data_IF_941284161580
#
_entry.id   IF_941284161580
#
_cell.length_a   1.000
_cell.length_b   1.000
_cell.length_c   1.000
_cell.angle_alpha   90.00
_cell.angle_beta   90.00
_cell.angle_gamma   90.00
#
_symmetry.space_group_name_H-M   'P 1'
#
loop_
_entity.id
_entity.type
_entity.pdbx_description
1 polymer ?
#
# COMPACT_ATOMS: atom_id res chain seq x y z
N UNK A 1 15.04 14.47 -38.02
CA UNK A 1 15.21 14.44 -36.78
C UNK A 1 13.61 14.91 -36.45
N UNK A 2 12.61 13.93 -36.28
CA UNK A 2 11.24 14.00 -36.38
C UNK A 2 10.69 14.95 -34.86
N UNK A 3 9.97 15.98 -35.57
CA UNK A 3 9.54 17.15 -34.83
C UNK A 3 8.82 16.16 -33.15
N UNK A 4 8.91 16.50 -31.90
CA UNK A 4 8.43 16.47 -30.96
C UNK A 4 7.07 17.15 -30.50
N UNK A 5 6.25 16.14 -30.51
CA UNK A 5 4.37 16.04 -30.26
C UNK A 5 4.71 16.84 -28.98
N UNK A 6 4.33 17.91 -28.60
CA UNK A 6 3.84 18.21 -27.04
C UNK A 6 3.24 18.07 -26.85
N UNK A 7 1.66 17.22 -27.68
CA UNK A 7 0.65 16.87 -27.67
C UNK A 7 1.02 15.57 -26.91
N UNK A 8 1.44 14.91 -27.58
CA UNK A 8 1.73 13.33 -26.92
C UNK A 8 2.95 13.33 -25.52
N UNK A 9 3.98 14.69 -25.76
CA UNK A 9 4.50 14.70 -24.03
C UNK A 9 3.52 14.77 -23.04
N UNK A 10 2.55 15.99 -23.07
CA UNK A 10 1.54 16.12 -22.05
C UNK A 10 0.66 14.56 -22.05
N UNK A 11 0.12 14.06 -22.64
CA UNK A 11 -0.16 12.91 -22.31
C UNK A 11 0.47 11.94 -21.41
N UNK A 12 1.73 11.50 -21.45
CA UNK A 12 2.55 10.88 -21.38
C UNK A 12 2.72 11.32 -19.85
N UNK A 13 3.07 12.73 -19.52
CA UNK A 13 3.04 12.83 -18.49
C UNK A 13 1.62 12.82 -17.87
N UNK A 14 0.56 13.05 -18.14
CA UNK A 14 -0.61 12.92 -17.33
C UNK A 14 -0.84 11.59 -17.16
N UNK A 15 -0.90 10.53 -18.00
CA UNK A 15 -0.84 9.15 -17.75
C UNK A 15 0.14 9.00 -16.45
N UNK A 16 1.12 9.34 -16.23
CA UNK A 16 2.32 9.09 -15.57
C UNK A 16 1.74 9.21 -14.28
N UNK A 17 1.52 10.73 -13.96
CA UNK A 17 1.15 11.36 -13.51
C UNK A 17 -0.16 10.39 -12.55
N UNK A 18 -1.34 10.25 -13.13
CA UNK A 18 -2.30 9.37 -12.54
C UNK A 18 -1.85 7.78 -11.85
N UNK A 19 -1.03 7.41 -12.97
CA UNK A 19 -0.26 5.66 -12.16
C UNK A 19 0.16 6.33 -11.08
N UNK A 20 1.49 7.34 -10.78
CA UNK A 20 1.80 7.65 -9.49
C UNK A 20 1.04 8.29 -8.26
N UNK A 21 0.32 9.05 -8.93
CA UNK A 21 -0.34 9.32 -7.69
C UNK A 21 -1.63 8.22 -7.12
N UNK A 22 -2.07 7.33 -7.69
CA UNK A 22 -3.25 6.31 -7.43
C UNK A 22 -1.78 5.14 -6.50
N UNK A 23 -0.84 4.98 -6.94
CA UNK A 23 0.01 4.35 -6.47
C UNK A 23 0.75 4.42 -5.21
N UNK A 24 0.74 5.90 -4.68
CA UNK A 24 1.59 6.61 -3.69
C UNK A 24 0.26 6.49 -2.74
N UNK A 25 -1.23 6.34 -3.26
CA UNK A 25 -2.23 6.34 -2.21
C UNK A 25 -1.58 5.17 -1.16
N UNK A 26 -1.49 3.61 -1.90
CA UNK A 26 -1.39 2.38 -1.43
C UNK A 26 0.10 2.31 -0.83
N UNK A 27 1.12 2.69 -1.03
CA UNK A 27 2.08 2.36 -0.63
C UNK A 27 2.17 3.24 0.89
N UNK A 28 2.08 4.37 1.42
CA UNK A 28 2.06 5.04 2.68
C UNK A 28 1.35 3.82 3.47
N UNK A 29 -0.07 3.36 2.80
CA UNK A 29 -1.00 2.79 3.58
C UNK A 29 -0.50 0.91 4.11
N UNK A 30 0.12 0.51 3.15
CA UNK A 30 0.32 -0.87 3.13
C UNK A 30 1.92 -0.68 3.88
N UNK A 31 2.84 0.06 4.05
CA UNK A 31 3.62 0.32 5.10
C UNK A 31 3.67 0.49 6.50
N UNK A 32 2.73 1.37 6.41
CA UNK A 32 2.38 1.62 8.18
C UNK A 32 1.58 0.53 8.47
N UNK A 33 0.63 -0.30 7.57
CA UNK A 33 -0.37 -1.77 8.38
C UNK A 33 0.67 -2.64 8.31
N UNK A 34 1.95 -2.40 8.00
CA UNK A 34 2.88 -3.95 8.31
C UNK A 34 3.66 -3.90 9.15
N UNK A 35 3.96 -2.01 9.98
CA UNK A 35 4.70 -1.93 11.59
C UNK A 35 3.52 -2.39 12.50
N UNK A 36 2.12 -2.14 11.94
CA UNK A 36 0.81 -2.65 12.92
C UNK A 36 0.62 -4.16 13.20
N UNK A 37 0.89 -4.26 12.13
CA UNK A 37 0.63 -5.99 12.03
C UNK A 37 1.70 -6.70 13.32
N UNK A 38 2.68 -6.13 12.53
CA UNK A 38 4.21 -6.69 13.30
C UNK A 38 4.17 -6.44 15.11
N UNK A 39 3.87 -5.34 14.91
CA UNK A 39 3.39 -5.05 16.95
C UNK A 39 2.43 -5.83 17.08
N UNK A 40 1.41 -5.54 16.69
CA UNK A 40 0.35 -6.82 17.25
C UNK A 40 0.58 -8.24 17.48
N UNK A 41 1.12 -8.47 16.13
CA UNK A 41 1.76 -10.04 16.32
C UNK A 41 3.01 -10.36 17.31
N UNK A 42 3.61 -9.05 17.78
CA UNK A 42 4.75 -9.03 18.50
C UNK A 42 3.55 -9.17 20.37
N UNK A 43 3.00 -8.16 20.57
CA UNK A 43 2.25 -8.32 21.44
C UNK A 43 1.80 -9.66 22.07
N UNK A 44 1.33 -10.42 21.10
CA UNK A 44 0.71 -11.98 20.80
C UNK A 44 1.47 -12.90 21.22
N UNK A 45 2.61 -12.82 20.72
CA UNK A 45 3.34 -13.82 20.85
C UNK A 45 4.06 -13.86 22.19
N UNK A 46 4.16 -12.51 23.08
CA UNK A 46 4.70 -12.26 24.23
C UNK A 46 3.28 -12.33 25.09
N UNK A 47 2.44 -12.26 24.71
CA UNK A 47 1.35 -12.40 26.04
C UNK A 47 0.53 -13.64 26.16
N UNK A 48 0.52 -14.51 24.61
CA UNK A 48 0.18 -15.22 24.43
C UNK A 48 -1.99 -15.36 24.52
N UNK A 49 -2.51 -13.81 24.15
CA UNK A 49 -3.50 -13.67 24.70
C UNK A 49 -4.50 -13.88 22.91
N UNK A 50 -4.75 -15.25 22.91
CA UNK A 50 -5.92 -14.34 21.28
C UNK A 50 -6.63 -13.48 21.25
N UNK A 51 -7.09 -12.28 22.19
CA UNK A 51 -7.12 -10.94 21.12
C UNK A 51 -6.43 -10.52 20.90
N UNK A 52 -5.13 -9.99 20.80
CA UNK A 52 -4.03 -9.80 19.75
C UNK A 52 -3.92 -10.30 18.91
N UNK A 53 -4.23 -11.68 18.77
CA UNK A 53 -4.09 -12.59 17.23
C UNK A 53 -5.62 -12.45 16.42
N UNK A 54 -7.02 -11.84 17.09
CA UNK A 54 -7.51 -11.55 16.37
C UNK A 54 -7.59 -9.89 15.78
N UNK A 55 -7.26 -9.42 16.30
CA UNK A 55 -6.60 -8.02 16.06
C UNK A 55 -5.57 -8.56 14.77
N UNK A 56 -4.62 -9.05 15.45
CA UNK A 56 -3.52 -9.02 14.06
C UNK A 56 -4.17 -9.69 13.00
N UNK A 57 -4.95 -10.30 13.01
CA UNK A 57 -5.85 -11.07 11.71
C UNK A 57 -6.60 -9.99 10.78
N UNK A 58 -7.24 -9.57 11.54
CA UNK A 58 -8.04 -8.43 11.47
C UNK A 58 -7.34 -7.49 10.25
N UNK A 59 -6.57 -6.91 10.79
CA UNK A 59 -5.56 -5.60 10.55
C UNK A 59 -4.67 -6.04 9.12
N UNK A 60 -4.31 -7.73 9.46
CA UNK A 60 -3.82 -8.44 8.13
C UNK A 60 -4.56 -8.25 7.10
N UNK A 61 -5.96 -8.66 6.74
CA UNK A 61 -6.68 -8.85 6.32
C UNK A 61 -6.71 -7.56 5.20
N UNK A 62 -6.75 -6.27 5.99
CA UNK A 62 -7.07 -5.00 5.30
C UNK A 62 -5.26 -4.79 4.58
N UNK A 63 -4.75 -5.42 5.00
CA UNK A 63 -3.07 -5.23 4.69
C UNK A 63 -3.08 -5.91 3.22
N UNK A 64 -3.54 -7.18 2.82
CA UNK A 64 -3.64 -8.07 2.31
C UNK A 64 -4.09 -7.35 0.95
N UNK A 65 -5.16 -6.61 0.91
CA UNK A 65 -6.23 -5.74 -0.04
C UNK A 65 -5.42 -4.38 -0.09
N UNK A 66 -5.19 -4.19 0.72
CA UNK A 66 -4.57 -2.64 0.21
C UNK A 66 -3.01 -3.02 -1.34
N UNK A 67 -1.98 -4.33 -0.54
CA UNK A 67 -1.04 -4.74 -1.01
C UNK A 67 -1.43 -5.11 -2.47
N UNK A 68 -2.24 -6.05 -2.90
CA UNK A 68 -2.84 -6.54 -3.84
C UNK A 68 -3.30 -5.34 -4.77
N UNK A 69 -4.07 -4.46 -4.47
CA UNK A 69 -4.28 -3.52 -5.28
C UNK A 69 -3.18 -2.65 -5.67
N UNK A 70 -2.41 -2.43 -4.75
CA UNK A 70 -0.62 -1.09 -4.45
C UNK A 70 0.40 -2.40 -5.43
N UNK A 71 0.41 -3.69 -5.54
CA UNK A 71 1.55 -4.17 -6.39
C UNK A 71 1.13 -4.45 -8.23
#
# INVERSE_FOLDING_TARGET
>A
MGEIDLATVNWARAQFTLTAMYHWLFVPITLGLSFLCAFFESIYVRTGSNEWKKLTKFWMTLFGINFAIGI
#
